data_IF_185493443966
#
_entry.id   IF_185493443966
#
_cell.length_a   1.000
_cell.length_b   1.000
_cell.length_c   1.000
_cell.angle_alpha   90.00
_cell.angle_beta   90.00
_cell.angle_gamma   90.00
#
_symmetry.space_group_name_H-M   'P 1'
#
loop_
_entity.id
_entity.type
_entity.pdbx_description
1 polymer ?
#
# COMPACT_ATOMS: atom_id res chain seq x y z
N UNK A 1 -8.18 -4.96 -8.98
CA UNK A 1 -7.09 -5.84 -8.83
C UNK A 1 -6.57 -5.58 -8.15
N UNK A 2 -5.32 -6.01 -6.85
CA UNK A 2 -4.18 -5.41 -5.94
C UNK A 2 -3.03 -5.88 -6.26
N UNK A 3 -2.21 -4.53 -6.74
CA UNK A 3 -0.57 -4.90 -6.67
C UNK A 3 0.06 -5.33 -5.53
N UNK A 4 0.72 -6.23 -5.38
CA UNK A 4 1.61 -6.62 -4.27
C UNK A 4 2.53 -6.79 -4.36
N UNK A 5 3.45 -6.21 -4.15
CA UNK A 5 5.12 -5.95 -3.59
C UNK A 5 5.97 -6.21 -2.60
N UNK A 6 6.93 -6.74 -2.42
CA UNK A 6 7.82 -6.74 -1.62
C UNK A 6 9.30 -6.58 -1.78
N UNK A 7 10.48 -6.68 -1.05
CA UNK A 7 11.61 -6.68 -0.81
C UNK A 7 11.87 -7.99 -0.52
N UNK A 8 13.59 -8.66 -0.40
CA UNK A 8 13.69 -9.94 0.23
C UNK A 8 13.05 -9.89 1.35
N UNK A 9 13.43 -9.05 2.31
CA UNK A 9 12.72 -9.47 3.95
C UNK A 9 11.38 -9.65 3.50
N UNK A 10 10.29 -9.51 2.83
CA UNK A 10 8.42 -9.40 3.26
C UNK A 10 8.22 -10.41 2.51
N UNK A 11 8.84 -11.21 1.95
CA UNK A 11 8.65 -12.51 0.95
C UNK A 11 7.57 -13.54 1.55
N UNK A 12 7.27 -13.61 3.18
CA UNK A 12 6.95 -14.77 3.31
C UNK A 12 5.69 -13.92 3.88
N UNK A 13 5.58 -12.55 4.84
CA UNK A 13 4.68 -12.08 5.15
C UNK A 13 3.79 -11.48 3.68
N UNK A 14 4.43 -11.23 2.14
CA UNK A 14 3.58 -11.31 1.06
C UNK A 14 3.05 -12.64 0.51
N UNK A 15 3.39 -13.49 0.91
CA UNK A 15 2.53 -14.87 0.72
C UNK A 15 1.39 -15.52 1.91
N UNK A 16 1.55 -14.64 3.01
CA UNK A 16 0.30 -14.88 3.93
C UNK A 16 -1.11 -13.62 3.57
N UNK A 17 -0.64 -12.55 3.23
CA UNK A 17 -1.48 -11.66 2.80
C UNK A 17 -1.78 -12.30 1.09
N UNK A 18 -1.47 -12.61 0.56
CA UNK A 18 -2.24 -13.49 -1.10
C UNK A 18 -2.84 -14.79 -0.26
N UNK A 19 -2.47 -15.36 0.60
CA UNK A 19 -3.34 -16.37 1.05
C UNK A 19 -4.88 -15.75 1.57
N UNK A 20 -4.78 -14.53 2.12
CA UNK A 20 -6.02 -13.33 2.61
C UNK A 20 -6.67 -12.93 1.44
N UNK A 21 -5.97 -12.30 0.48
CA UNK A 21 -6.88 -11.34 -0.60
C UNK A 21 -7.92 -13.19 -1.48
N UNK A 22 -6.58 -14.24 -1.49
CA UNK A 22 -7.46 -15.37 -2.09
C UNK A 22 -8.98 -15.89 -1.15
N UNK A 23 -8.94 -16.03 0.33
CA UNK A 23 -9.93 -16.46 0.94
C UNK A 23 -11.13 -14.72 1.04
N UNK A 24 -10.43 -13.41 0.21
CA UNK A 24 -11.46 -12.55 0.12
C UNK A 24 -12.16 -13.19 -1.72
N UNK A 25 -11.82 -13.11 -2.28
CA UNK A 25 -11.96 -13.58 -3.13
C UNK A 25 -11.55 -12.29 -4.12
N UNK A 26 -10.30 -11.71 -3.32
CA UNK A 26 -9.79 -10.51 -4.57
C UNK A 26 -8.63 -11.08 -5.26
N UNK A 27 -8.84 -10.77 -6.72
CA UNK A 27 -7.60 -10.71 -7.57
C UNK A 27 -6.45 -9.48 -7.22
N UNK A 28 -5.39 -10.38 -7.40
CA UNK A 28 -4.00 -10.04 -7.39
C UNK A 28 -3.08 -10.06 -8.16
N UNK A 29 -2.36 -8.65 -8.55
CA UNK A 29 -1.10 -9.36 -9.29
C UNK A 29 0.53 -8.78 -8.54
N UNK A 30 1.44 -9.77 -8.79
CA UNK A 30 2.77 -9.75 -7.86
C UNK A 30 3.95 -9.37 -8.43
N UNK A 31 4.30 -8.03 -8.30
CA UNK A 31 5.50 -7.54 -8.82
C UNK A 31 6.61 -7.51 -8.28
N UNK A 32 6.77 -8.46 -7.50
CA UNK A 32 8.34 -9.30 -6.98
C UNK A 32 8.13 -8.30 -5.49
N UNK A 33 9.52 -8.69 -5.04
CA UNK A 33 10.19 -10.03 -5.50
C UNK A 33 10.16 -11.60 -4.60
N UNK A 34 10.13 -12.54 -5.39
CA UNK A 34 10.26 -13.96 -5.43
C UNK A 34 11.21 -14.61 -3.99
N UNK A 35 12.55 -14.46 -4.37
CA UNK A 35 13.60 -14.77 -4.16
C UNK A 35 14.14 -14.23 -2.99
N UNK A 36 14.44 -14.87 -2.01
CA UNK A 36 15.31 -14.06 -0.57
C UNK A 36 16.86 -14.04 -0.95
N UNK A 37 16.82 -13.25 -1.83
CA UNK A 37 18.47 -12.50 -2.57
C UNK A 37 18.01 -11.45 -2.09
N UNK A 38 19.03 -10.05 -1.42
CA UNK A 38 18.94 -8.57 -1.29
C UNK A 38 18.86 -8.16 -2.65
N UNK A 39 17.93 -7.06 -2.13
CA UNK A 39 17.63 -6.36 -3.75
C UNK A 39 17.13 -5.02 -3.18
N UNK A 40 16.84 -3.88 -3.74
CA UNK A 40 16.81 -2.46 -3.56
C UNK A 40 15.30 -2.44 -3.79
N UNK A 41 14.22 -2.33 -2.23
CA UNK A 41 13.05 -1.80 -2.45
C UNK A 41 12.50 -0.92 -3.44
N UNK A 42 13.09 0.06 -3.85
CA UNK A 42 12.38 1.39 -4.62
C UNK A 42 12.01 0.51 -5.91
N UNK A 43 12.76 -0.59 -6.41
CA UNK A 43 12.21 -0.76 -7.57
C UNK A 43 10.55 -1.25 -7.87
N UNK A 44 10.82 -2.54 -6.60
CA UNK A 44 9.42 -2.93 -6.29
C UNK A 44 8.44 -2.30 -6.05
N UNK A 45 8.58 -1.55 -5.01
CA UNK A 45 7.78 -0.17 -4.95
C UNK A 45 7.16 1.06 -5.98
N UNK A 46 8.26 1.35 -6.37
CA UNK A 46 7.75 1.68 -7.88
C UNK A 46 7.00 1.37 -9.02
N UNK A 47 7.42 0.12 -8.98
CA UNK A 47 6.86 -1.08 -9.96
C UNK A 47 5.13 -1.05 -9.71
N UNK A 48 4.87 -1.19 -8.46
CA UNK A 48 3.49 -1.62 -8.06
C UNK A 48 2.92 -0.46 -7.93
N UNK A 49 3.46 1.06 -7.37
CA UNK A 49 2.85 2.62 -6.77
C UNK A 49 2.46 2.66 -8.55
N UNK A 50 3.36 2.24 -10.14
CA UNK A 50 3.17 2.90 -11.05
C UNK A 50 1.92 1.96 -11.81
N UNK A 51 1.78 0.68 -11.61
CA UNK A 51 0.23 0.07 -11.59
C UNK A 51 -1.05 0.59 -11.25
N UNK A 52 -0.40 1.16 -9.86
CA UNK A 52 -1.99 1.62 -9.00
C UNK A 52 -2.16 3.20 -10.06
N UNK A 53 -1.31 3.30 -9.99
CA UNK A 53 -1.12 5.74 -10.95
C UNK A 53 -2.08 5.17 -12.03
N UNK A 54 -1.57 4.17 -13.40
CA UNK A 54 -1.98 4.10 -14.50
C UNK A 54 -3.56 3.16 -14.63
N UNK A 55 -3.74 2.92 -13.43
CA UNK A 55 -5.38 1.99 -13.37
C UNK A 55 -5.04 0.90 -13.95
N UNK A 56 -3.70 0.16 -14.02
CA UNK A 56 -3.84 -1.26 -14.03
C UNK A 56 -4.55 -1.75 -12.43
N UNK A 57 -4.44 -1.25 -11.70
CA UNK A 57 -4.77 -2.33 -10.20
C UNK A 57 -5.24 -1.02 -9.41
N UNK A 58 -6.45 -1.35 -8.39
CA UNK A 58 -7.16 -0.12 -8.17
C UNK A 58 -6.45 0.11 -6.48
N UNK A 59 -5.45 -0.45 -6.14
CA UNK A 59 -4.82 -0.28 -5.04
C UNK A 59 -3.37 -1.17 -4.55
N UNK A 60 -2.55 -0.67 -3.97
CA UNK A 60 -1.22 -1.61 -3.56
C UNK A 60 -1.06 -2.17 -1.99
N UNK A 61 -0.79 -3.16 -1.42
CA UNK A 61 -0.25 -3.52 -0.53
C UNK A 61 1.34 -3.83 -0.89
N UNK A 62 2.29 -3.03 -0.12
CA UNK A 62 3.69 -3.24 -0.18
C UNK A 62 4.15 -3.44 0.97
N UNK A 63 6.02 -4.30 1.17
CA UNK A 63 5.92 -4.52 1.97
C UNK A 63 7.66 -4.89 2.49
N UNK A 64 8.30 -4.21 3.29
CA UNK A 64 9.97 -4.29 3.34
C UNK A 64 10.20 -4.56 4.89
N UNK A 65 11.11 -4.07 5.21
CA UNK A 65 11.52 -4.60 6.45
C UNK A 65 10.52 -3.75 7.43
N UNK A 66 10.48 -2.48 7.31
CA UNK A 66 9.63 -1.29 8.42
C UNK A 66 8.43 -0.72 7.46
N UNK A 67 8.24 -1.22 6.22
CA UNK A 67 7.16 -0.64 5.14
C UNK A 67 7.78 0.78 5.01
N UNK A 68 8.96 1.64 5.70
CA UNK A 68 9.21 2.77 5.23
C UNK A 68 9.44 2.95 4.32
N UNK A 69 10.73 2.69 3.51
CA UNK A 69 11.55 3.02 2.47
C UNK A 69 10.70 2.63 1.04
N UNK A 70 10.12 1.31 1.15
CA UNK A 70 9.24 1.16 0.29
C UNK A 70 7.94 2.16 -0.22
N UNK A 71 7.72 2.63 0.77
CA UNK A 71 6.32 3.69 0.93
C UNK A 71 6.80 5.00 0.52
N UNK A 72 8.23 5.48 0.89
CA UNK A 72 8.69 6.61 0.09
C UNK A 72 9.28 6.46 -1.09
N UNK A 73 9.09 5.22 -1.69
CA UNK A 73 9.63 5.05 -3.08
C UNK A 73 8.45 5.09 -3.51
N UNK A 74 7.40 4.46 -3.23
CA UNK A 74 5.69 4.26 -3.98
C UNK A 74 5.40 5.84 -3.87
N UNK A 75 5.66 6.56 -2.65
CA UNK A 75 4.96 8.07 -2.80
C UNK A 75 5.93 9.27 -3.73
N UNK A 76 6.35 8.70 -4.15
CA UNK A 76 7.37 9.21 -5.85
C UNK A 76 5.97 9.23 -7.18
N UNK A 77 5.49 8.63 -7.09
CA UNK A 77 4.50 8.14 -8.09
C UNK A 77 3.57 9.28 -7.76
N UNK A 78 3.35 10.52 -9.60
CA UNK A 78 2.11 11.02 -9.25
C UNK A 78 0.69 10.22 -9.07
N UNK A 79 -0.31 10.86 -8.18
CA UNK A 79 -1.39 9.92 -8.20
C UNK A 79 -1.32 8.58 -6.95
N UNK A 80 -0.76 8.37 -6.19
CA UNK A 80 -0.45 7.16 -5.28
C UNK A 80 -0.34 8.33 -3.92
N UNK A 81 -1.14 7.78 -2.77
CA UNK A 81 -1.66 8.06 -1.50
C UNK A 81 -0.95 7.08 -0.65
N UNK A 82 0.07 6.80 -0.20
CA UNK A 82 0.71 6.10 0.45
C UNK A 82 0.22 6.19 2.55
N UNK A 83 -0.44 4.99 2.68
CA UNK A 83 -0.11 4.81 4.47
C UNK A 83 0.89 3.62 4.66
N UNK A 84 1.92 4.39 5.64
CA UNK A 84 2.71 2.55 6.59
C UNK A 84 2.44 3.08 7.59
N UNK A 85 1.26 1.53 7.76
CA UNK A 85 0.96 1.02 8.87
C UNK A 85 1.40 -0.07 9.58
N UNK A 86 1.46 0.16 11.06
CA UNK A 86 1.66 -0.81 11.89
C UNK A 86 0.37 -1.55 12.99
N UNK A 87 -0.95 -0.58 12.93
CA UNK A 87 -2.07 -0.61 14.10
C UNK A 87 -3.36 -0.57 12.72
N UNK A 88 -4.52 -1.28 13.30
CA UNK A 88 -5.78 -1.35 12.62
C UNK A 88 -6.12 -0.01 11.94
N UNK A 89 -6.21 0.70 13.35
CA UNK A 89 -6.89 1.95 13.65
C UNK A 89 -6.35 3.10 12.56
N UNK A 90 -4.98 3.00 12.36
CA UNK A 90 -4.44 4.21 11.34
C UNK A 90 -5.12 3.84 9.69
N UNK A 91 -4.72 2.03 9.30
CA UNK A 91 -4.98 1.78 8.38
C UNK A 91 -6.50 2.02 7.74
N UNK A 92 -7.78 1.49 8.51
CA UNK A 92 -8.72 2.26 8.27
C UNK A 92 -9.28 3.29 7.88
N UNK A 93 -8.72 4.52 9.01
CA UNK A 93 -9.04 5.81 8.74
C UNK A 93 -8.08 6.72 7.61
N UNK A 94 -6.94 5.50 7.58
CA UNK A 94 -6.45 6.17 6.03
C UNK A 94 -7.04 6.17 4.86
N UNK A 95 -7.69 4.79 4.93
CA UNK A 95 -8.67 4.84 3.64
C UNK A 95 -10.28 5.47 3.82
N UNK A 96 -10.37 6.11 5.10
CA UNK A 96 -11.83 6.52 5.19
C UNK A 96 -11.58 7.72 5.12
N UNK A 97 -10.47 8.67 5.36
CA UNK A 97 -10.21 10.03 5.31
C UNK A 97 -9.04 10.43 4.48
N UNK A 98 -7.77 9.93 3.73
CA UNK A 98 -7.43 10.18 2.89
C UNK A 98 -7.32 9.11 1.43
N UNK A 99 -8.70 8.55 1.75
CA UNK A 99 -8.83 7.75 0.26
C UNK A 99 -7.11 6.91 -0.35
N UNK A 100 -6.48 6.64 0.81
CA UNK A 100 -5.11 5.65 0.38
C UNK A 100 -5.27 4.33 -0.10
N UNK A 101 -4.46 4.39 -1.51
CA UNK A 101 -4.37 3.69 -2.63
C UNK A 101 -3.44 2.76 -1.94
N UNK A 102 -2.38 3.19 -1.44
CA UNK A 102 -1.25 1.80 -0.95
C UNK A 102 -1.12 2.18 0.31
N UNK A 103 -0.94 0.63 0.69
CA UNK A 103 -1.21 0.48 2.35
C UNK A 103 1.01 -0.17 2.16
N UNK A 104 1.47 0.10 3.49
CA UNK A 104 2.72 -0.60 3.35
C UNK A 104 2.90 -0.89 4.96
N UNK A 105 3.76 -1.96 4.88
CA UNK A 105 4.15 -2.56 6.55
C UNK A 105 5.65 -3.13 6.56
N UNK A 106 5.68 -3.55 7.30
CA UNK A 106 6.87 -3.75 7.93
C UNK A 106 7.31 -5.17 8.16
N UNK A 107 7.86 -6.11 7.55
CA UNK A 107 7.85 -7.56 7.60
C UNK A 107 8.49 -7.97 8.98
N UNK A 108 9.41 -6.98 9.76
CA UNK A 108 9.93 -6.91 10.98
C UNK A 108 9.49 -6.18 11.94
N UNK A 109 8.12 -5.27 11.96
CA UNK A 109 8.19 -4.55 12.89
C UNK A 109 6.02 -5.02 13.63
N UNK A 110 5.97 -5.74 12.30
CA UNK A 110 4.04 -6.52 12.71
C UNK A 110 4.05 -7.95 12.54
N UNK A 111 3.73 -8.75 13.79
CA UNK A 111 3.11 -10.20 13.09
C UNK A 111 2.38 -10.59 11.97
N UNK A 112 2.03 -11.50 11.54
CA UNK A 112 1.59 -11.84 10.30
C UNK A 112 -0.38 -11.87 10.64
N UNK A 113 -0.60 -12.24 12.08
CA UNK A 113 -2.40 -12.17 12.49
C UNK A 113 -2.28 -10.52 12.17
N UNK A 114 -1.76 -9.68 13.10
CA UNK A 114 -1.89 -8.36 12.97
C UNK A 114 -1.60 -7.82 11.60
N UNK A 115 -1.05 -7.96 10.31
CA UNK A 115 -1.14 -7.74 9.07
C UNK A 115 -2.00 -8.06 8.50
N UNK A 116 -2.52 -9.01 8.70
CA UNK A 116 -3.77 -9.32 7.89
C UNK A 116 -5.10 -8.94 8.72
N UNK A 117 -4.74 -8.32 10.06
CA UNK A 117 -6.21 -7.18 10.07
C UNK A 117 -6.37 -6.17 9.47
N UNK A 118 -4.73 -5.51 9.56
CA UNK A 118 -4.43 -3.91 8.82
C UNK A 118 -5.10 -4.51 7.72
N UNK A 119 -4.71 -5.28 7.10
CA UNK A 119 -4.48 -5.39 5.83
C UNK A 119 -6.21 -5.47 5.26
N UNK A 120 -6.80 -6.13 5.97
CA UNK A 120 -8.85 -6.44 6.17
C UNK A 120 -9.22 -5.11 5.91
N UNK A 121 -8.69 -4.37 7.60
CA UNK A 121 -9.78 -3.35 7.61
C UNK A 121 -9.29 -2.31 6.87
N UNK A 122 -8.16 -2.09 5.52
CA UNK A 122 -8.07 -1.05 4.88
C UNK A 122 -8.98 -1.78 3.65
N UNK A 123 -8.68 -3.45 3.24
CA UNK A 123 -9.24 -3.43 2.14
C UNK A 123 -10.77 -3.16 2.13
N UNK A 124 -11.46 -3.25 3.03
CA UNK A 124 -13.28 -3.21 3.31
C UNK A 124 -13.46 -1.87 3.64
N UNK A 125 -12.64 -1.08 4.16
CA UNK A 125 -13.27 0.60 4.29
C UNK A 125 -13.64 1.18 3.07
N UNK A 126 -14.56 2.06 3.37
CA UNK A 126 -15.00 2.87 1.81
C UNK A 126 -14.79 4.53 2.31
N UNK A 127 -14.33 5.24 1.52
CA UNK A 127 -14.11 6.56 1.75
C UNK A 127 -15.42 7.31 2.18
N UNK A 128 -15.20 7.91 2.89
CA UNK A 128 -16.38 9.41 3.50
C UNK A 128 -16.92 10.09 2.54
N UNK A 129 -15.61 10.75 1.96
CA UNK A 129 -16.34 12.26 0.79
C UNK A 129 -16.19 13.36 1.59
N UNK A 130 -17.28 14.31 0.98
CA UNK A 130 -17.61 15.20 2.05
C UNK A 130 -16.22 16.17 2.16
N UNK A 131 -15.86 16.78 3.46
CA UNK A 131 -14.48 17.69 3.77
C UNK A 131 -13.57 16.72 3.78
N UNK A 132 -13.19 15.37 3.36
CA UNK A 132 -12.03 15.03 3.25
C UNK A 132 -11.89 14.38 1.96
N UNK A 133 -12.71 14.83 1.08
CA UNK A 133 -12.17 15.38 -0.95
C UNK A 133 -11.87 16.41 -0.93
N UNK A 134 -12.16 17.33 -0.60
CA UNK A 134 -11.47 18.82 -0.22
C UNK A 134 -10.04 18.93 0.19
N UNK A 135 -10.18 17.56 1.13
CA UNK A 135 -8.31 18.09 1.66
C UNK A 135 -7.38 17.12 0.92
N UNK A 136 -7.95 15.87 0.39
CA UNK A 136 -7.36 15.42 -0.56
C UNK A 136 -6.61 15.91 -2.40
N UNK A 137 -7.82 16.49 -2.46
CA UNK A 137 -7.77 17.48 -3.75
C UNK A 137 -7.01 18.46 -3.22
N UNK A 138 -6.46 19.19 -1.89
CA UNK A 138 -5.40 19.78 -1.92
C UNK A 138 -4.10 19.57 -1.96
N UNK A 139 -4.37 18.07 -1.96
CA UNK A 139 -2.78 17.26 -1.59
C UNK A 139 -2.99 16.98 -2.88
N UNK A 140 -3.26 16.97 -3.85
CA UNK A 140 -3.49 16.35 -5.71
C UNK A 140 -2.19 17.69 -6.21
N UNK A 141 -3.24 19.24 -5.65
CA UNK A 141 -3.14 20.12 -6.19
C UNK A 141 -1.09 20.84 -5.78
N UNK A 142 -0.89 20.20 -4.56
CA UNK A 142 0.61 20.34 -4.33
C UNK A 142 1.31 19.25 -5.32
N UNK A 143 0.89 18.61 -5.35
CA UNK A 143 1.61 17.84 -6.74
C UNK A 143 1.88 17.81 -7.52
N UNK A 144 0.58 18.81 -8.13
CA UNK A 144 1.04 19.55 -9.60
C UNK A 144 1.79 20.48 -9.06
N UNK A 145 2.01 21.46 -8.17
CA UNK A 145 3.16 22.29 -7.87
C UNK A 145 2.43 23.16 -7.57
N UNK A 146 1.26 23.35 -7.31
CA UNK A 146 0.24 24.76 -6.44
C UNK A 146 0.78 25.03 -4.55
N UNK A 147 1.21 26.37 -4.91
CA UNK A 147 1.71 26.80 -3.26
C UNK A 147 0.01 27.11 -3.02
N UNK A 148 -0.07 26.72 -1.30
CA UNK A 148 -1.16 26.72 -0.56
C UNK A 148 -1.19 27.72 0.07
#
# INVERSE_FOLDING_TARGET
>A
MIALACDHTGIEMKKEIMKLLDSMELDYKDFGVNEAVSCDYPIYGYRAAKAVAEGECDRGILICGTGIGIGIAASKVKGVRVCTCSDVYSAELSKRHNNSNILTMGARVVGVDLAKMIATHWLTAEFEGGRHQRRIDMIAAIEDGADL
#
